data_IF_061356353381
#
_entry.id   IF_061356353381
#
_cell.length_a   1.000
_cell.length_b   1.000
_cell.length_c   1.000
_cell.angle_alpha   90.00
_cell.angle_beta   90.00
_cell.angle_gamma   90.00
#
_symmetry.space_group_name_H-M   'P 1'
#
loop_
_entity.id
_entity.type
_entity.pdbx_description
1 polymer ?
#
# COMPACT_ATOMS: atom_id res chain seq x y z
N UNK A 1 -11.11 -14.91 -17.58
CA UNK A 1 -11.03 -13.33 -18.23
C UNK A 1 -11.04 -13.79 -19.24
N UNK A 2 -11.60 -13.12 -20.46
CA UNK A 2 -11.60 -13.53 -21.89
C UNK A 2 -10.20 -13.10 -22.38
N UNK A 3 -9.64 -13.62 -23.59
CA UNK A 3 -8.66 -13.18 -24.15
C UNK A 3 -8.35 -11.80 -24.69
N UNK A 4 -9.67 -11.68 -25.24
CA UNK A 4 -9.79 -10.14 -26.04
C UNK A 4 -9.88 -9.01 -24.71
N UNK A 5 -10.87 -9.53 -23.91
CA UNK A 5 -10.99 -8.01 -22.75
C UNK A 5 -9.20 -8.02 -22.32
N UNK A 6 -8.86 -9.18 -21.58
CA UNK A 6 -7.15 -8.77 -21.48
C UNK A 6 -6.26 -7.85 -22.37
N UNK A 7 -6.78 -8.12 -23.76
CA UNK A 7 -6.03 -7.81 -24.88
C UNK A 7 -6.00 -5.81 -24.57
N UNK A 8 -7.57 -6.24 -24.21
CA UNK A 8 -8.08 -4.37 -24.51
C UNK A 8 -7.81 -3.71 -23.32
N UNK A 9 -7.38 -4.37 -22.41
CA UNK A 9 -6.98 -3.48 -21.26
C UNK A 9 -5.69 -3.77 -20.49
N UNK A 10 -4.83 -4.37 -21.72
CA UNK A 10 -3.62 -4.43 -21.30
C UNK A 10 -3.24 -5.18 -20.40
N UNK A 11 -3.77 -6.02 -19.94
CA UNK A 11 -3.38 -6.97 -18.79
C UNK A 11 -3.17 -8.22 -19.73
N UNK A 12 -2.00 -9.10 -18.87
CA UNK A 12 -1.40 -10.33 -19.23
C UNK A 12 -2.13 -11.36 -19.04
N UNK A 13 -2.68 -11.87 -19.95
CA UNK A 13 -4.02 -13.06 -19.95
C UNK A 13 -3.33 -14.68 -18.84
N UNK A 14 -2.02 -14.55 -18.97
CA UNK A 14 -1.25 -15.85 -18.47
C UNK A 14 -0.93 -15.28 -16.66
N UNK A 15 -1.26 -14.09 -16.36
CA UNK A 15 -0.56 -14.05 -15.51
C UNK A 15 -2.22 -14.01 -14.34
N UNK A 16 -3.09 -13.36 -14.88
CA UNK A 16 -4.20 -13.52 -14.22
C UNK A 16 -5.26 -15.14 -14.01
N UNK A 17 -5.03 -15.41 -15.27
CA UNK A 17 -5.23 -16.82 -15.23
C UNK A 17 -4.55 -17.61 -13.86
N UNK A 18 -3.10 -17.41 -13.41
CA UNK A 18 -2.37 -17.96 -12.66
C UNK A 18 -3.01 -17.24 -11.14
N UNK A 19 -3.13 -16.29 -11.32
CA UNK A 19 -4.00 -15.67 -10.16
C UNK A 19 -4.95 -16.36 -9.59
N UNK A 20 -6.24 -16.82 -10.39
CA UNK A 20 -7.31 -17.45 -10.34
C UNK A 20 -6.93 -18.62 -9.83
N UNK A 21 -6.21 -19.27 -10.57
CA UNK A 21 -5.53 -20.90 -10.15
C UNK A 21 -5.14 -21.11 -8.59
N UNK A 22 -4.15 -19.56 -8.73
CA UNK A 22 -4.06 -19.83 -7.08
C UNK A 22 -4.54 -19.24 -6.19
N UNK A 23 -5.75 -18.50 -6.56
CA UNK A 23 -6.89 -18.29 -5.43
C UNK A 23 -7.84 -19.47 -4.80
N UNK A 24 -8.08 -20.37 -6.05
CA UNK A 24 -8.90 -21.42 -5.97
C UNK A 24 -8.03 -22.54 -5.52
N UNK A 25 -6.52 -22.69 -5.13
CA UNK A 25 -6.23 -23.15 -4.57
C UNK A 25 -6.13 -22.71 -3.01
N UNK A 26 -6.29 -21.60 -2.69
CA UNK A 26 -6.49 -21.14 -1.36
C UNK A 26 -7.27 -21.09 -0.86
N UNK A 27 -8.11 -21.17 -1.44
CA UNK A 27 -9.76 -21.29 -1.21
C UNK A 27 -10.14 -22.63 -0.35
N UNK A 28 -9.69 -23.41 -1.61
CA UNK A 28 -9.46 -25.07 -1.44
C UNK A 28 -8.89 -25.56 0.37
N UNK A 29 -7.81 -24.59 0.76
CA UNK A 29 -7.00 -24.42 2.09
C UNK A 29 -7.88 -24.21 3.20
N UNK A 30 -8.48 -23.12 2.55
CA UNK A 30 -9.34 -22.40 3.63
C UNK A 30 -10.50 -22.74 3.98
N UNK A 31 -10.90 -23.78 3.16
CA UNK A 31 -12.03 -24.92 4.01
C UNK A 31 -11.42 -25.91 4.49
N UNK A 32 -10.50 -26.72 3.99
CA UNK A 32 -9.83 -27.45 4.87
C UNK A 32 -9.05 -27.21 6.25
N UNK A 33 -8.73 -25.96 6.85
CA UNK A 33 -8.80 -25.03 7.68
C UNK A 33 -9.95 -24.53 8.65
N UNK A 34 -11.15 -24.97 8.01
CA UNK A 34 -12.32 -24.03 8.60
C UNK A 34 -12.22 -22.72 8.46
N UNK A 35 -12.08 -22.06 7.88
CA UNK A 35 -12.22 -20.50 7.83
C UNK A 35 -13.37 -20.24 6.94
N UNK A 36 -14.14 -19.70 7.32
CA UNK A 36 -15.53 -18.91 6.67
C UNK A 36 -15.05 -17.95 5.65
N UNK A 37 -15.35 -18.04 4.53
CA UNK A 37 -15.29 -17.43 3.46
C UNK A 37 -16.24 -15.70 3.87
N UNK A 38 -15.93 -14.77 4.05
CA UNK A 38 -16.37 -13.27 4.48
C UNK A 38 -16.37 -12.61 3.02
N UNK A 39 -16.85 -11.87 2.62
CA UNK A 39 -17.17 -10.42 2.59
C UNK A 39 -18.23 -9.35 2.61
N UNK A 40 -17.71 -8.09 2.59
CA UNK A 40 -17.97 -7.28 3.11
C UNK A 40 -17.29 -5.88 1.87
N UNK A 41 -18.29 -5.38 0.50
CA UNK A 41 -18.76 -4.53 -0.64
C UNK A 41 -18.26 -3.52 -0.29
N UNK A 42 -18.42 -2.82 0.80
CA UNK A 42 -18.80 -1.70 0.95
C UNK A 42 -17.41 -1.43 2.19
N UNK A 43 -16.54 -2.27 2.35
CA UNK A 43 -15.44 -2.17 3.44
C UNK A 43 -14.18 -2.04 2.73
N UNK A 44 -14.07 -1.08 2.17
CA UNK A 44 -12.50 -1.02 2.24
C UNK A 44 -11.36 -1.13 3.17
N UNK A 45 -12.15 -0.81 4.11
CA UNK A 45 -11.20 -0.51 5.36
C UNK A 45 -10.58 -1.87 6.02
N UNK A 46 -11.87 -2.95 5.87
CA UNK A 46 -11.46 -4.50 6.28
C UNK A 46 -10.29 -4.66 5.63
N UNK A 47 -10.11 -4.83 3.68
CA UNK A 47 -9.19 -4.91 3.41
C UNK A 47 -8.04 -4.76 3.49
N UNK A 48 -7.65 -3.10 3.55
CA UNK A 48 -6.85 -2.23 4.08
C UNK A 48 -5.95 -3.17 5.22
N UNK A 49 -6.69 -3.50 6.42
CA UNK A 49 -6.64 -3.69 7.58
C UNK A 49 -6.02 -4.98 7.84
N UNK A 50 -6.25 -6.17 6.62
CA UNK A 50 -5.98 -6.83 6.96
C UNK A 50 -4.74 -7.45 6.36
N UNK A 51 -4.52 -6.12 4.73
CA UNK A 51 -2.43 -6.13 4.05
C UNK A 51 -2.07 -5.69 5.41
N UNK A 52 -2.56 -4.49 6.09
CA UNK A 52 -1.49 -4.07 7.43
C UNK A 52 -1.21 -5.21 8.17
N UNK A 53 -1.89 -6.09 8.56
CA UNK A 53 -1.92 -7.26 9.73
C UNK A 53 -0.56 -8.03 8.92
N UNK A 54 -0.39 -8.15 7.66
CA UNK A 54 0.13 -9.31 7.03
C UNK A 54 1.90 -8.49 6.58
N UNK A 55 2.01 -7.21 6.57
CA UNK A 55 2.43 -6.19 6.26
C UNK A 55 3.20 -5.23 6.74
N UNK A 56 3.07 -5.40 8.35
CA UNK A 56 2.97 -4.40 9.20
C UNK A 56 4.11 -4.01 9.08
N UNK A 57 5.25 -4.67 9.32
CA UNK A 57 6.67 -4.35 9.29
C UNK A 57 7.03 -3.56 8.12
N UNK A 58 6.53 -3.06 7.06
CA UNK A 58 6.84 -2.66 5.67
C UNK A 58 6.05 -1.33 5.92
N UNK A 59 5.98 -0.51 6.97
CA UNK A 59 5.58 0.88 7.10
C UNK A 59 6.76 1.94 6.83
N UNK A 60 6.28 2.53 5.95
CA UNK A 60 6.87 4.46 5.18
C UNK A 60 6.24 5.66 5.80
N UNK A 61 6.25 6.45 6.17
CA UNK A 61 5.83 7.74 6.21
C UNK A 61 6.48 8.73 5.50
N UNK A 62 5.52 9.83 5.63
CA UNK A 62 6.04 11.01 5.02
C UNK A 62 6.36 11.96 5.70
N UNK A 63 8.02 12.34 5.49
CA UNK A 63 8.18 13.49 6.70
C UNK A 63 8.07 15.08 5.83
N UNK A 64 7.96 15.97 6.82
CA UNK A 64 7.97 17.31 6.88
C UNK A 64 8.95 17.74 5.27
N UNK A 65 10.01 17.37 4.96
CA UNK A 65 10.42 18.03 3.92
C UNK A 65 10.18 17.19 2.44
N UNK A 66 8.81 16.32 2.89
CA UNK A 66 8.60 15.98 1.54
C UNK A 66 8.97 14.42 1.10
N UNK A 67 9.92 13.60 1.91
CA UNK A 67 10.92 12.61 1.58
C UNK A 67 10.24 11.38 2.65
N UNK A 68 9.79 10.10 1.45
CA UNK A 68 9.08 9.45 2.57
C UNK A 68 10.42 8.59 3.41
N UNK A 69 9.96 7.87 4.50
CA UNK A 69 10.86 7.35 5.39
C UNK A 69 10.16 6.05 6.03
N UNK A 70 11.40 4.63 5.81
CA UNK A 70 10.88 3.96 6.38
C UNK A 70 10.74 4.28 8.37
N UNK A 71 9.59 3.49 8.87
CA UNK A 71 8.84 3.85 10.32
C UNK A 71 9.98 3.67 10.90
N UNK A 72 10.35 2.06 11.18
CA UNK A 72 11.45 1.55 12.24
C UNK A 72 12.83 1.40 12.11
N UNK A 73 13.22 1.39 10.67
CA UNK A 73 14.97 2.13 10.80
C UNK A 73 15.16 3.27 9.67
N UNK A 74 14.30 4.29 10.27
CA UNK A 74 14.43 5.04 9.31
C UNK A 74 15.65 5.63 7.51
N UNK A 75 14.89 4.88 6.72
CA UNK A 75 15.81 5.03 5.63
C UNK A 75 15.13 5.74 4.68
N UNK A 76 15.69 6.82 3.67
CA UNK A 76 14.81 7.29 2.95
C UNK A 76 14.35 6.76 1.26
N UNK A 77 12.90 6.66 1.58
CA UNK A 77 12.47 5.51 0.15
C UNK A 77 11.49 6.83 -0.63
N UNK A 78 11.35 6.46 -1.59
CA UNK A 78 10.42 7.02 -2.69
C UNK A 78 9.53 6.10 -3.07
N UNK A 79 7.98 6.66 -3.37
CA UNK A 79 6.98 5.74 -4.16
C UNK A 79 7.73 5.92 -5.61
N UNK A 80 7.27 4.34 -6.00
CA UNK A 80 8.23 3.82 -7.18
C UNK A 80 7.03 5.35 -8.31
N UNK A 81 7.72 5.78 -9.70
CA UNK A 81 7.08 6.26 -10.72
C UNK A 81 5.55 5.30 -11.32
N UNK A 82 5.91 4.15 -11.16
CA UNK A 82 4.57 3.13 -11.69
C UNK A 82 3.36 3.00 -10.52
N UNK A 83 3.82 3.28 -9.94
CA UNK A 83 2.41 3.37 -8.84
C UNK A 83 1.77 4.42 -9.16
N UNK A 84 -0.05 3.82 -8.59
CA UNK A 84 -1.04 4.76 -8.87
C UNK A 84 -1.30 5.72 -7.65
N UNK A 85 -0.17 5.74 -6.76
CA UNK A 85 -0.14 6.75 -5.63
C UNK A 85 1.57 7.30 -6.22
N UNK A 86 1.70 7.34 -7.03
CA UNK A 86 3.11 8.25 -7.46
C UNK A 86 2.56 9.75 -7.99
N UNK A 87 2.86 10.83 -7.53
CA UNK A 87 2.60 12.35 -7.26
C UNK A 87 1.64 12.74 -6.03
N UNK A 88 0.55 11.41 -5.02
CA UNK A 88 0.06 11.95 -4.40
C UNK A 88 1.00 11.88 -2.85
N UNK A 89 0.11 12.14 -1.63
CA UNK A 89 1.34 12.64 -0.46
C UNK A 89 0.61 11.99 0.90
N UNK A 90 -0.04 10.36 0.71
CA UNK A 90 -0.24 10.09 1.83
C UNK A 90 0.61 9.95 3.03
N UNK A 91 -0.11 10.35 3.88
CA UNK A 91 0.85 10.41 5.41
C UNK A 91 1.53 9.26 6.17
N UNK A 92 1.33 7.82 5.79
CA UNK A 92 1.57 7.16 5.47
C UNK A 92 0.96 5.49 4.79
N UNK A 93 2.25 5.14 4.50
CA UNK A 93 1.73 4.00 3.34
C UNK A 93 2.52 2.68 3.94
N UNK A 94 1.89 1.63 3.28
CA UNK A 94 2.79 0.24 3.33
C UNK A 94 3.42 -0.26 2.09
N UNK A 95 4.09 -1.00 1.94
CA UNK A 95 4.99 -1.45 1.15
C UNK A 95 5.15 -2.88 1.19
N UNK A 96 4.87 -3.50 -0.41
CA UNK A 96 5.26 -5.05 -0.12
C UNK A 96 7.32 -5.40 -0.62
N UNK A 97 7.47 -4.43 -1.28
CA UNK A 97 9.16 -4.84 -1.93
C UNK A 97 9.82 -3.00 -1.88
N UNK A 98 10.79 -3.06 -1.55
CA UNK A 98 11.65 -2.28 -2.05
C UNK A 98 12.82 -2.63 -3.05
N UNK A 99 12.97 -1.76 -3.95
CA UNK A 99 13.66 -1.60 -5.27
C UNK A 99 15.04 -0.33 -5.13
N UNK A 100 16.04 -1.31 -4.95
CA UNK A 100 17.23 -0.52 -5.74
C UNK A 100 17.55 -0.23 -6.90
N UNK A 101 17.72 0.99 -7.29
CA UNK A 101 17.97 1.32 -8.44
C UNK A 101 19.11 2.95 -8.02
N UNK A 102 18.39 4.01 -9.35
CA UNK A 102 19.35 4.94 -8.56
C UNK A 102 19.45 5.51 -6.99
N UNK A 103 17.44 5.40 -6.85
CA UNK A 103 17.18 5.53 -4.95
C UNK A 103 16.34 4.37 -4.75
N UNK A 104 15.91 4.38 -3.80
CA UNK A 104 15.25 2.71 -3.13
C UNK A 104 13.75 3.24 -3.31
N UNK A 105 13.40 2.81 -4.24
CA UNK A 105 12.04 2.42 -4.46
C UNK A 105 10.83 1.69 -4.19
N UNK A 106 9.52 2.03 -3.18
CA UNK A 106 9.08 1.58 -2.68
C UNK A 106 7.65 0.50 -3.78
N UNK A 107 7.17 -0.29 -4.21
CA UNK A 107 6.45 -1.00 -5.12
C UNK A 107 5.40 -1.35 -4.53
N UNK A 108 4.08 -1.43 -5.57
CA UNK A 108 2.54 -2.28 -4.55
C UNK A 108 2.64 -1.58 -3.04
N UNK A 109 2.15 -0.10 -3.23
CA UNK A 109 2.06 1.05 -2.13
C UNK A 109 0.52 0.98 -2.02
N UNK A 110 0.21 0.81 -0.89
CA UNK A 110 -0.84 1.17 -0.49
C UNK A 110 -1.10 1.78 1.09
N UNK A 111 -2.18 3.64 0.63
CA UNK A 111 -2.55 4.41 1.99
C UNK A 111 -2.91 3.37 3.00
N UNK A 112 -2.32 3.89 4.72
CA UNK A 112 -3.12 3.39 5.45
C UNK A 112 -3.43 4.00 6.67
N UNK A 113 -4.29 4.12 7.35
CA UNK A 113 -4.58 4.94 8.76
C UNK A 113 -3.21 4.38 9.58
N UNK A 114 -2.70 5.13 10.22
CA UNK A 114 -1.39 4.97 11.39
C UNK A 114 -1.68 4.39 12.34
N UNK A 115 -2.99 4.57 12.99
CA UNK A 115 -3.76 3.36 13.65
C UNK A 115 -3.68 2.25 13.84
N UNK A 116 -3.72 1.80 12.56
CA UNK A 116 -4.28 0.27 12.76
C UNK A 116 -2.69 -0.30 12.51
N UNK A 117 -1.61 0.30 12.53
CA UNK A 117 -0.21 -0.47 12.93
C UNK A 117 -0.06 -0.54 14.58
N UNK A 118 -0.75 -0.11 15.23
CA UNK A 118 -0.68 -0.19 16.31
C UNK A 118 -1.99 -1.10 17.15
N UNK A 119 -2.91 -1.26 15.89
CA UNK A 119 -4.19 -2.07 16.41
C UNK A 119 -3.47 -3.47 16.23
N UNK A 120 -2.80 -3.64 14.97
CA UNK A 120 -2.75 -4.93 14.41
C UNK A 120 -1.11 -5.64 15.11
N UNK A 121 -0.29 -4.89 15.37
CA UNK A 121 0.98 -5.24 16.14
C UNK A 121 2.06 -4.26 17.33
N UNK A 122 0.98 -4.22 18.14
CA UNK A 122 0.74 -3.23 19.21
C UNK A 122 2.28 -3.66 19.87
N UNK A 123 2.93 -4.60 19.77
CA UNK A 123 4.59 -5.56 20.12
C UNK A 123 5.57 -4.95 19.45
N UNK A 124 5.25 -4.52 18.13
CA UNK A 124 6.29 -4.08 16.98
C UNK A 124 6.19 -2.04 17.43
N UNK A 125 5.26 -1.92 17.18
CA UNK A 125 4.86 -0.16 17.08
C UNK A 125 4.75 0.41 18.60
N UNK A 126 5.13 1.52 18.63
CA UNK A 126 5.03 2.76 20.01
C UNK A 126 4.24 4.28 19.41
N UNK A 127 3.10 4.66 20.02
CA UNK A 127 2.82 5.49 19.76
C UNK A 127 3.75 7.15 19.20
N UNK A 128 4.83 7.37 19.84
CA UNK A 128 5.82 8.13 19.62
C UNK A 128 6.72 7.87 18.18
N UNK A 129 6.62 6.74 17.51
CA UNK A 129 6.76 6.28 16.45
C UNK A 129 5.94 6.63 15.30
N UNK A 130 4.11 6.89 15.41
CA UNK A 130 3.82 7.30 14.60
C UNK A 130 3.19 8.62 14.63
N UNK A 131 3.92 9.41 15.65
CA UNK A 131 3.49 10.66 15.52
C UNK A 131 3.90 11.63 14.45
N UNK A 132 2.87 11.50 13.74
CA UNK A 132 2.87 12.76 12.55
C UNK A 132 3.09 13.88 12.40
N UNK A 133 4.36 14.56 12.86
CA UNK A 133 4.36 15.96 12.89
C UNK A 133 3.44 17.13 12.29
N UNK A 134 2.75 17.86 12.84
CA UNK A 134 1.91 18.49 12.18
C UNK A 134 2.43 19.69 11.00
N UNK A 135 1.79 18.50 9.81
CA UNK A 135 2.85 19.12 8.43
C UNK A 135 2.10 20.18 7.76
N UNK A 136 2.98 21.40 7.87
CA UNK A 136 2.66 22.58 7.31
C UNK A 136 2.12 23.04 6.14
N UNK A 137 0.86 23.80 5.90
CA UNK A 137 -0.30 23.60 5.07
C UNK A 137 0.38 24.18 3.75
N UNK A 138 1.40 24.38 3.62
CA UNK A 138 2.14 24.78 2.21
C UNK A 138 1.72 23.97 0.83
N UNK A 139 2.19 22.52 1.95
CA UNK A 139 1.83 21.82 0.07
C UNK A 139 0.66 20.99 -0.66
N UNK A 140 -0.27 22.11 0.36
CA UNK A 140 -1.13 21.65 -0.45
C UNK A 140 -1.40 22.53 -2.15
N UNK A 141 -1.04 23.49 -1.99
CA UNK A 141 -1.04 24.62 -2.80
C UNK A 141 -0.02 23.93 -3.97
N UNK A 142 1.04 23.19 -4.05
CA UNK A 142 1.81 22.68 -5.10
C UNK A 142 1.23 21.75 -5.95
N UNK A 143 0.18 20.91 -5.02
CA UNK A 143 -0.68 19.99 -6.20
C UNK A 143 -1.83 20.87 -6.84
N UNK A 144 -2.65 21.34 -5.97
CA UNK A 144 -3.38 22.35 -6.78
C UNK A 144 -2.85 23.15 -8.07
N UNK A 145 -1.54 24.07 -8.29
CA UNK A 145 -0.46 24.60 -9.59
C UNK A 145 -0.46 23.40 -10.26
N UNK A 146 0.04 22.21 -10.10
CA UNK A 146 0.19 21.14 -11.31
C UNK A 146 -1.17 20.90 -11.81
N UNK A 147 -2.70 20.56 -11.21
CA UNK A 147 -3.88 20.39 -12.04
C UNK A 147 -4.43 21.43 -12.61
N UNK A 148 -3.53 22.88 -12.10
CA UNK A 148 -3.96 23.72 -12.90
C UNK A 148 -3.51 24.23 -14.67
N UNK A 149 -2.37 23.62 -14.50
CA UNK A 149 -1.37 23.43 -15.94
C UNK A 149 -1.50 22.24 -16.57
N UNK A 150 -2.64 22.00 -17.00
CA UNK A 150 -2.43 20.70 -18.18
C UNK A 150 -3.53 20.82 -18.71
#
# INVERSE_FOLDING_TARGET
FSVPWCYENFIQHRSIQRARDVREQLLDLLDRVEVELSSDPTDESAIKKAVTAGFFTQGARLNRNGTYSTIKQPHTVEIHPHSSLFGESPKVVLYTELVLTTKEYMRNVLEIRPDWLLEVAPHFYRDKELELGRMPLQMKQRQRIKQETD
#
